data_IF_149847981046
#
_entry.id   IF_149847981046
#
_cell.length_a   1.000
_cell.length_b   1.000
_cell.length_c   1.000
_cell.angle_alpha   90.00
_cell.angle_beta   90.00
_cell.angle_gamma   90.00
#
_symmetry.space_group_name_H-M   'P 1'
#
loop_
_entity.id
_entity.type
_entity.pdbx_description
1 polymer ?
#
# COMPACT_ATOMS: atom_id res chain seq x y z
N UNK A 1 -28.42 -1.26 16.57
CA UNK A 1 -27.50 -1.98 15.29
C UNK A 1 -29.30 -1.52 14.17
N UNK A 2 -28.43 -0.53 13.04
CA UNK A 2 -29.45 -0.12 12.26
C UNK A 2 -29.69 -1.75 11.14
N UNK A 3 -30.73 -2.44 10.83
CA UNK A 3 -30.50 -3.11 9.80
C UNK A 3 -29.77 -2.82 8.60
N UNK A 4 -29.29 -4.20 8.13
CA UNK A 4 -28.41 -4.16 6.56
C UNK A 4 -29.38 -3.37 5.38
N UNK A 5 -30.87 -3.49 5.85
CA UNK A 5 -31.60 -2.64 4.57
C UNK A 5 -31.65 -1.51 4.40
N UNK A 6 -31.70 -0.87 5.78
CA UNK A 6 -31.86 0.97 5.92
C UNK A 6 -30.18 1.40 5.57
N UNK A 7 -29.13 0.95 5.66
CA UNK A 7 -27.79 1.18 5.26
C UNK A 7 -27.87 0.52 3.55
N UNK A 8 -28.54 -0.10 2.68
CA UNK A 8 -28.74 -0.32 1.63
C UNK A 8 -29.84 0.74 1.29
N UNK A 9 -30.64 1.00 1.67
CA UNK A 9 -31.46 2.29 0.93
C UNK A 9 -30.83 3.71 1.42
N UNK A 10 -29.84 4.12 1.79
CA UNK A 10 -29.57 5.25 2.38
C UNK A 10 -28.20 5.51 1.12
N UNK A 11 -27.82 4.05 1.01
CA UNK A 11 -26.47 4.14 0.31
C UNK A 11 -26.78 4.43 -1.20
N UNK A 12 -28.23 3.67 -1.82
CA UNK A 12 -28.63 4.45 -3.10
C UNK A 12 -29.33 5.30 -3.08
N UNK A 13 -30.21 6.10 -1.95
CA UNK A 13 -30.26 7.67 -2.10
C UNK A 13 -29.03 8.60 -2.74
N UNK A 14 -28.19 8.24 -1.40
CA UNK A 14 -26.91 9.09 -1.42
C UNK A 14 -26.46 9.40 -2.66
N UNK A 15 -26.24 7.84 -3.88
CA UNK A 15 -25.43 7.63 -5.38
C UNK A 15 -26.99 8.58 -5.76
N UNK A 16 -28.26 7.85 -5.58
CA UNK A 16 -29.19 8.48 -6.52
C UNK A 16 -29.11 9.90 -7.10
N UNK A 17 -28.97 10.51 -5.62
CA UNK A 17 -29.25 11.78 -5.64
C UNK A 17 -28.07 12.54 -6.10
N UNK A 18 -26.66 11.77 -6.13
CA UNK A 18 -25.26 12.33 -6.72
C UNK A 18 -25.35 12.41 -7.73
N UNK A 19 -26.17 11.18 -8.36
CA UNK A 19 -25.95 11.34 -10.10
C UNK A 19 -26.97 12.34 -10.67
N UNK A 20 -28.26 12.53 -10.00
CA UNK A 20 -29.09 13.42 -10.66
C UNK A 20 -28.28 14.92 -10.64
N UNK A 21 -27.75 15.10 -9.43
CA UNK A 21 -26.85 16.61 -9.68
C UNK A 21 -25.65 16.52 -10.43
N UNK A 22 -25.21 15.49 -10.59
CA UNK A 22 -24.22 15.27 -12.30
C UNK A 22 -24.42 15.24 -13.80
N UNK A 23 -25.65 14.13 -13.55
CA UNK A 23 -25.85 13.74 -14.80
C UNK A 23 -27.45 13.86 -15.04
N UNK A 24 -28.68 14.70 -14.13
CA UNK A 24 -29.93 14.91 -14.37
C UNK A 24 -30.33 13.78 -14.10
N UNK A 25 -32.07 14.21 -14.29
CA UNK A 25 -33.17 13.28 -13.66
C UNK A 25 -33.25 11.94 -14.32
N UNK A 26 -33.23 12.07 -15.55
CA UNK A 26 -32.75 11.09 -16.57
C UNK A 26 -32.05 10.06 -16.57
N UNK A 27 -30.91 10.67 -16.20
CA UNK A 27 -29.71 9.25 -15.99
C UNK A 27 -29.82 8.76 -14.64
N UNK A 28 -30.28 9.42 -13.72
CA UNK A 28 -30.28 9.21 -12.28
C UNK A 28 -31.87 7.81 -12.20
N UNK A 29 -32.73 8.35 -12.86
CA UNK A 29 -33.90 7.30 -12.99
C UNK A 29 -33.57 5.86 -13.71
N UNK A 30 -32.80 5.90 -14.92
CA UNK A 30 -32.17 5.42 -15.54
C UNK A 30 -31.39 4.30 -14.73
N UNK A 31 -30.48 4.56 -14.08
CA UNK A 31 -29.48 3.79 -13.21
C UNK A 31 -30.39 3.01 -12.49
N UNK A 32 -31.46 3.63 -11.83
CA UNK A 32 -32.49 2.98 -10.57
C UNK A 32 -32.90 1.79 -11.34
N UNK A 33 -33.66 2.29 -12.21
CA UNK A 33 -34.25 1.17 -13.26
C UNK A 33 -33.58 -0.16 -13.70
N UNK A 34 -32.03 0.11 -13.87
CA UNK A 34 -31.05 -0.96 -14.15
C UNK A 34 -30.88 -1.72 -12.99
N UNK A 35 -30.69 -1.11 -11.98
CA UNK A 35 -30.21 -1.95 -10.67
C UNK A 35 -31.86 -2.10 -10.15
N UNK A 36 -33.06 -2.17 -10.15
CA UNK A 36 -33.65 -3.16 -9.68
C UNK A 36 -34.25 -4.00 -9.89
N UNK A 37 -34.15 -3.64 -12.11
CA UNK A 37 -34.69 -5.10 -12.87
C UNK A 37 -33.14 -5.86 -12.96
N UNK A 38 -32.00 -5.68 -11.94
CA UNK A 38 -30.66 -6.47 -11.99
C UNK A 38 -29.99 -6.76 -13.20
N UNK A 39 -29.82 -6.04 -14.29
CA UNK A 39 -29.15 -5.47 -15.37
C UNK A 39 -28.16 -5.39 -14.84
N UNK A 40 -26.98 -4.08 -13.86
CA UNK A 40 -26.65 -3.66 -12.74
C UNK A 40 -26.22 -4.15 -11.56
N UNK A 41 -25.24 -4.36 -11.33
CA UNK A 41 -25.19 -4.60 -9.59
C UNK A 41 -24.00 -3.94 -8.92
N UNK A 42 -24.49 -3.38 -7.93
CA UNK A 42 -23.73 -2.78 -6.96
C UNK A 42 -22.66 -3.36 -5.72
N UNK A 43 -21.69 -3.28 -5.87
CA UNK A 43 -20.99 -3.99 -4.70
C UNK A 43 -21.03 -3.03 -3.13
N UNK A 44 -21.52 -3.94 -2.13
CA UNK A 44 -20.94 -3.26 -0.93
C UNK A 44 -21.77 -1.90 -0.28
N UNK A 45 -23.18 -2.23 -0.91
CA UNK A 45 -24.17 -1.47 -0.58
C UNK A 45 -24.58 -1.18 1.01
N UNK A 46 -23.91 -1.97 1.37
CA UNK A 46 -24.23 -1.88 3.53
C UNK A 46 -23.21 -0.77 3.95
N UNK A 47 -21.64 -0.09 3.20
CA UNK A 47 -21.15 0.07 3.57
C UNK A 47 -20.96 1.70 2.69
N UNK A 48 -20.23 3.16 3.26
CA UNK A 48 -20.58 3.77 2.27
C UNK A 48 -19.22 4.66 2.44
N UNK A 49 -17.75 3.73 2.87
CA UNK A 49 -16.23 3.82 2.37
C UNK A 49 -16.07 2.87 1.37
N UNK A 50 -15.06 3.84 0.83
CA UNK A 50 -14.13 3.39 -0.41
C UNK A 50 -14.10 2.22 -0.12
N UNK A 51 -13.93 1.12 -1.31
CA UNK A 51 -14.10 -0.77 -0.99
C UNK A 51 -12.33 -0.52 -0.66
N UNK A 52 -11.86 -0.31 -2.17
CA UNK A 52 -10.22 -0.82 -1.96
C UNK A 52 -9.47 0.68 -3.01
N UNK A 53 -8.50 0.25 -2.26
CA UNK A 53 -7.40 1.54 -3.14
C UNK A 53 -6.00 1.15 -3.40
N UNK A 54 -5.55 1.90 -4.35
CA UNK A 54 -3.93 1.65 -4.61
C UNK A 54 -3.16 2.87 -4.48
N UNK A 55 -2.44 3.04 -3.90
CA UNK A 55 -1.33 4.37 -2.75
C UNK A 55 -0.18 4.51 -3.44
N UNK A 56 -0.36 5.53 -4.41
CA UNK A 56 1.38 6.73 -4.54
C UNK A 56 1.74 6.39 -3.25
N UNK A 57 2.97 6.13 -3.25
CA UNK A 57 3.67 6.62 -1.75
C UNK A 57 4.57 7.86 -2.35
N UNK A 58 5.18 8.39 -2.92
CA UNK A 58 5.57 9.65 -3.32
C UNK A 58 5.18 10.96 -2.93
N UNK A 59 4.14 11.00 -2.22
CA UNK A 59 3.84 12.40 -1.72
C UNK A 59 4.51 12.13 -0.42
N UNK A 60 4.31 10.82 0.32
CA UNK A 60 4.79 10.83 1.79
C UNK A 60 6.66 10.60 1.68
N UNK A 61 7.00 10.26 0.46
CA UNK A 61 8.49 10.40 0.87
C UNK A 61 8.98 11.78 0.67
N UNK A 62 8.23 12.58 0.12
CA UNK A 62 8.62 14.12 0.02
C UNK A 62 8.36 14.84 1.21
N UNK A 63 7.02 14.50 1.66
CA UNK A 63 6.47 15.59 3.01
C UNK A 63 6.39 14.78 4.18
N UNK A 64 6.20 13.48 4.15
CA UNK A 64 5.82 12.91 4.98
C UNK A 64 4.38 12.93 5.22
N UNK A 65 3.38 12.29 6.30
CA UNK A 65 2.54 12.34 7.14
C UNK A 65 1.66 13.69 7.46
N UNK A 66 0.71 14.47 7.11
CA UNK A 66 -0.14 15.32 7.98
C UNK A 66 -1.68 14.96 8.17
N UNK A 67 -1.39 13.55 8.42
CA UNK A 67 -2.86 13.09 8.51
C UNK A 67 -3.54 13.18 9.63
N UNK A 68 -4.49 12.77 10.16
CA UNK A 68 -5.44 13.06 10.87
C UNK A 68 -4.84 11.86 12.46
N UNK A 69 -4.31 12.77 13.75
CA UNK A 69 -3.49 11.99 14.21
C UNK A 69 -1.92 12.20 14.77
N UNK A 70 -1.50 12.95 13.76
CA UNK A 70 0.10 13.11 14.19
C UNK A 70 0.39 13.45 12.83
N UNK A 71 1.65 14.63 13.12
CA UNK A 71 2.70 14.79 11.47
C UNK A 71 4.17 13.58 11.64
N UNK A 72 3.91 13.15 10.75
CA UNK A 72 5.58 12.68 10.38
C UNK A 72 6.61 13.20 9.49
N UNK A 73 7.48 13.42 9.63
CA UNK A 73 8.61 13.97 8.45
C UNK A 73 8.60 12.73 7.58
N UNK A 74 9.21 12.88 6.27
CA UNK A 74 9.87 12.41 5.39
C UNK A 74 10.72 11.18 5.93
N UNK A 75 10.33 10.06 5.72
CA UNK A 75 11.24 8.59 6.07
C UNK A 75 12.81 9.57 5.67
N UNK A 76 13.76 9.16 6.19
CA UNK A 76 15.55 9.83 5.52
C UNK A 76 16.42 8.20 5.32
N UNK A 77 15.84 6.53 6.12
CA UNK A 77 16.65 5.63 5.94
C UNK A 77 15.53 4.33 6.15
N UNK A 78 16.32 3.25 6.23
CA UNK A 78 15.54 2.08 5.81
C UNK A 78 14.79 1.70 7.22
N UNK A 79 15.03 2.07 8.03
CA UNK A 79 14.18 1.78 9.22
C UNK A 79 12.53 2.73 9.58
N UNK A 80 12.94 3.96 9.27
CA UNK A 80 12.38 4.96 9.59
C UNK A 80 11.21 5.00 8.31
N UNK A 81 11.67 4.28 6.69
CA UNK A 81 10.65 3.60 6.07
C UNK A 81 9.93 2.66 6.34
N UNK A 82 10.53 1.55 6.80
CA UNK A 82 9.63 0.69 7.71
C UNK A 82 8.57 0.79 8.50
N UNK A 83 9.30 1.92 9.44
CA UNK A 83 7.86 1.81 10.70
C UNK A 83 7.05 3.05 10.05
N UNK A 84 7.30 4.19 9.12
CA UNK A 84 6.30 4.60 9.21
C UNK A 84 5.18 4.36 7.60
N UNK A 85 5.80 2.86 6.76
CA UNK A 85 5.14 2.52 6.00
C UNK A 85 3.97 2.03 6.13
N UNK A 86 4.23 1.07 7.28
CA UNK A 86 3.51 0.24 8.49
C UNK A 86 2.31 1.02 8.94
N UNK A 87 2.49 2.43 9.47
CA UNK A 87 1.74 3.55 9.90
C UNK A 87 0.86 3.68 8.77
N UNK A 88 1.61 4.42 7.40
CA UNK A 88 0.76 4.45 6.32
C UNK A 88 -0.75 3.56 6.15
N UNK A 89 -0.08 2.59 5.96
CA UNK A 89 -0.83 1.28 5.46
C UNK A 89 -2.40 1.30 6.84
N UNK A 90 -1.68 1.52 7.79
CA UNK A 90 -2.66 1.21 8.70
C UNK A 90 -3.72 2.44 8.77
N UNK A 91 -2.89 3.78 8.47
CA UNK A 91 -4.35 4.55 8.34
C UNK A 91 -4.78 4.55 7.42
N UNK A 92 -4.40 4.81 5.85
CA UNK A 92 -5.38 4.13 4.78
C UNK A 92 -6.20 3.41 4.50
N UNK A 93 -5.36 2.02 5.51
CA UNK A 93 -6.40 0.81 5.73
C UNK A 93 -8.07 1.01 6.32
N UNK A 94 -7.64 1.51 7.08
CA UNK A 94 -8.76 2.21 8.46
C UNK A 94 -10.04 2.94 7.33
N UNK A 95 -9.38 3.41 6.05
CA UNK A 95 -10.79 4.38 5.30
C UNK A 95 -11.31 3.47 4.44
N UNK A 96 -10.46 2.05 4.43
CA UNK A 96 -11.42 1.26 3.50
C UNK A 96 -11.91 -0.15 3.66
N UNK A 97 -12.99 -0.33 2.81
CA UNK A 97 -13.91 -1.75 3.44
C UNK A 97 -12.96 -3.15 3.03
N UNK A 98 -12.05 -2.38 1.96
CA UNK A 98 -11.67 -3.95 1.38
C UNK A 98 -10.03 -3.79 1.29
N UNK A 99 -9.76 -3.87 0.35
CA UNK A 99 -7.94 -3.73 0.43
C UNK A 99 -6.96 -2.61 -0.23
N UNK A 100 -5.89 -2.18 0.47
CA UNK A 100 -5.34 -1.56 0.13
C UNK A 100 -3.74 -1.88 -0.64
N UNK A 101 -3.73 -1.57 -1.61
CA UNK A 101 -2.48 -1.56 -2.55
C UNK A 101 -1.48 -0.71 -2.63
N UNK A 102 0.13 -1.39 -2.41
CA UNK A 102 1.23 -0.48 -2.61
C UNK A 102 2.01 -0.96 -3.62
N UNK A 103 1.67 -0.79 -4.97
CA UNK A 103 2.24 -1.39 -5.97
C UNK A 103 4.14 -1.32 -5.56
N UNK A 104 4.41 0.01 -5.29
CA UNK A 104 5.48 0.51 -5.28
C UNK A 104 6.09 0.37 -3.97
N UNK A 105 5.75 -0.81 -3.07
CA UNK A 105 6.30 -1.08 -2.07
C UNK A 105 8.12 -0.99 -2.09
N UNK A 106 8.13 -2.45 -2.95
CA UNK A 106 9.75 -3.09 -2.77
C UNK A 106 10.63 -2.45 -3.77
N UNK A 107 10.28 -1.91 -4.45
CA UNK A 107 10.63 -0.03 -5.38
C UNK A 107 11.54 0.84 -4.11
N UNK A 108 10.33 1.26 -3.45
CA UNK A 108 11.09 2.34 -2.48
C UNK A 108 11.73 1.47 -1.02
N UNK A 109 11.28 0.01 -0.66
CA UNK A 109 12.35 -0.27 -0.17
C UNK A 109 13.39 -0.95 -0.54
N UNK A 110 14.02 -1.45 -1.86
CA UNK A 110 15.31 -1.27 -2.58
C UNK A 110 16.42 0.19 -2.55
N UNK A 111 15.31 1.44 -2.66
CA UNK A 111 15.82 2.70 -2.69
C UNK A 111 16.37 2.97 -1.55
N UNK A 112 15.62 2.28 -0.67
CA UNK A 112 16.81 2.92 0.92
C UNK A 112 17.18 1.71 1.69
N UNK A 113 17.31 0.79 1.22
CA UNK A 113 18.58 -0.16 1.04
C UNK A 113 19.67 0.03 0.40
N UNK A 114 19.61 1.00 -0.65
CA UNK A 114 20.85 1.07 -1.67
C UNK A 114 21.58 2.43 -1.12
N UNK A 115 20.48 3.26 -0.34
CA UNK A 115 21.18 4.69 0.34
C UNK A 115 22.21 4.08 1.54
N UNK A 116 21.68 2.91 2.20
CA UNK A 116 22.36 2.53 3.16
C UNK A 116 23.69 1.82 2.92
N UNK A 117 23.74 0.89 2.01
CA UNK A 117 24.76 -0.25 2.20
C UNK A 117 25.10 -0.33 0.52
N UNK A 118 24.90 0.85 -0.39
CA UNK A 118 25.32 0.64 -1.69
C UNK A 118 24.22 0.20 -3.00
N UNK A 119 23.89 0.10 -4.29
CA UNK A 119 23.57 -0.02 -5.42
C UNK A 119 23.48 -1.48 -5.28
N UNK A 120 25.07 -1.80 -4.74
CA UNK A 120 24.64 -3.45 -5.32
C UNK A 120 24.99 -4.27 -4.08
N UNK A 121 24.74 -3.65 -3.15
CA UNK A 121 24.12 -4.50 -1.74
C UNK A 121 23.96 -6.06 -1.54
N UNK A 122 23.24 -6.33 -2.80
CA UNK A 122 22.66 -8.00 -3.02
C UNK A 122 23.91 -8.88 -3.32
N UNK A 123 25.53 -8.32 -3.58
CA UNK A 123 26.22 -9.12 -3.55
C UNK A 123 27.35 -9.24 -2.69
N UNK A 124 26.60 -8.69 -1.91
CA UNK A 124 27.40 -8.11 -0.54
C UNK A 124 26.82 -8.55 1.02
N UNK A 125 25.80 -9.66 0.99
CA UNK A 125 24.23 -9.63 1.71
C UNK A 125 25.32 -10.09 2.99
N UNK A 126 26.96 -10.99 3.05
CA UNK A 126 27.33 -11.17 4.21
C UNK A 126 28.27 -10.44 4.78
N UNK A 127 27.99 -9.24 4.57
CA UNK A 127 29.01 -8.01 5.26
C UNK A 127 28.09 -7.54 6.53
N UNK A 128 28.94 -7.54 7.29
CA UNK A 128 28.14 -7.04 8.85
C UNK A 128 28.02 -5.62 8.67
N UNK A 129 26.46 -5.24 8.63
CA UNK A 129 26.38 -3.45 8.75
C UNK A 129 25.74 -3.24 10.31
N UNK A 130 25.99 -3.97 11.02
CA UNK A 130 25.13 -3.58 12.34
C UNK A 130 26.36 -3.95 13.82
N UNK A 131 27.27 -2.57 13.48
CA UNK A 131 28.21 -3.02 14.53
C UNK A 131 27.57 -2.94 16.04
N UNK A 132 26.61 -2.82 16.46
CA UNK A 132 25.78 -2.95 17.90
C UNK A 132 25.94 -4.56 18.21
N UNK A 133 26.01 -4.58 19.57
CA UNK A 133 26.61 -5.90 20.17
C UNK A 133 25.77 -7.34 19.36
N UNK A 134 24.94 -7.35 19.10
CA UNK A 134 24.51 -8.01 17.94
C UNK A 134 24.73 -8.38 16.59
N UNK A 135 25.80 -7.61 15.37
CA UNK A 135 26.22 -7.79 14.69
C UNK A 135 25.90 -8.50 13.24
N UNK A 136 24.49 -7.47 12.81
CA UNK A 136 24.06 -8.36 11.89
C UNK A 136 24.25 -7.79 10.65
N UNK A 137 24.32 -9.17 9.75
CA UNK A 137 24.38 -8.90 8.30
C UNK A 137 23.85 -8.20 6.99
N UNK A 138 23.64 -7.61 6.12
CA UNK A 138 23.02 -7.15 5.48
C UNK A 138 21.56 -7.71 5.14
N UNK A 139 21.76 -9.12 4.79
CA UNK A 139 20.53 -10.35 4.74
C UNK A 139 19.81 -10.14 5.71
N UNK A 140 20.14 -10.30 6.97
CA UNK A 140 19.97 -10.35 8.08
C UNK A 140 18.94 -9.00 8.19
N UNK A 141 19.39 -8.31 8.10
CA UNK A 141 18.80 -6.84 8.22
C UNK A 141 17.28 -6.47 7.29
N UNK A 142 17.56 -6.96 6.06
CA UNK A 142 16.72 -7.04 5.37
C UNK A 142 15.53 -8.07 5.54
N UNK A 143 15.81 -9.35 6.26
CA UNK A 143 14.94 -10.31 6.31
C UNK A 143 14.40 -9.23 7.30
N UNK A 144 15.00 -8.82 8.43
CA UNK A 144 14.13 -8.22 9.75
C UNK A 144 13.27 -6.99 9.40
N UNK A 145 13.58 -6.32 8.42
CA UNK A 145 12.62 -5.53 7.89
C UNK A 145 11.44 -6.27 7.11
N UNK A 146 11.56 -7.37 6.44
CA UNK A 146 10.21 -7.99 6.13
C UNK A 146 9.06 -8.46 6.92
N UNK A 147 10.13 -9.28 7.89
CA UNK A 147 9.25 -9.69 9.24
C UNK A 147 8.48 -8.40 9.97
N UNK A 148 9.61 -7.39 10.02
CA UNK A 148 8.42 -6.39 10.74
C UNK A 148 7.39 -6.05 9.99
N UNK A 149 7.80 -5.63 8.91
CA UNK A 149 5.98 -5.08 8.06
C UNK A 149 5.11 -6.04 7.58
N UNK A 150 5.59 -7.40 7.49
CA UNK A 150 4.35 -8.25 7.26
C UNK A 150 3.44 -8.94 8.47
N UNK A 151 4.58 -8.90 10.07
CA UNK A 151 3.99 -9.55 10.63
C UNK A 151 3.37 -8.21 11.47
N UNK A 152 3.85 -7.18 11.21
CA UNK A 152 2.93 -6.07 11.52
C UNK A 152 1.42 -5.58 10.74
N UNK A 153 1.50 -5.84 9.49
CA UNK A 153 0.48 -5.45 8.92
C UNK A 153 -0.42 -7.03 8.87
N UNK A 154 -0.09 -8.17 8.91
CA UNK A 154 -0.78 -9.16 9.38
C UNK A 154 -2.03 -9.51 10.51
N UNK A 155 -1.52 -8.17 11.56
CA UNK A 155 -2.17 -8.73 12.48
C UNK A 155 -3.72 -7.76 12.83
N UNK A 156 -4.52 -8.46 13.51
CA UNK A 156 -6.01 -7.86 13.49
C UNK A 156 -6.02 -6.27 14.35
N UNK A 157 -6.59 -5.49 13.52
CA UNK A 157 -6.33 -4.09 14.70
C UNK A 157 -7.92 -3.49 14.35
N UNK A 158 -8.15 -3.02 15.66
CA UNK A 158 -9.42 -2.72 16.23
C UNK A 158 -9.85 -1.88 14.83
N UNK A 159 -9.19 -0.44 14.19
CA UNK A 159 -9.36 0.15 13.15
C UNK A 159 -9.98 -0.75 12.17
N UNK A 160 -10.14 -1.83 12.01
CA UNK A 160 -10.12 -2.48 10.83
C UNK A 160 -11.64 -3.65 11.13
N UNK A 161 -12.40 -3.51 12.49
CA UNK A 161 -12.84 -4.16 13.50
C UNK A 161 -12.47 -5.62 13.37
N UNK A 162 -11.31 -6.25 13.75
CA UNK A 162 -10.35 -6.36 14.06
C UNK A 162 -9.71 -7.78 13.25
N UNK A 163 -10.23 -7.13 12.28
CA UNK A 163 -9.62 -7.85 11.01
C UNK A 163 -7.92 -7.24 10.57
N UNK A 164 -7.39 -8.38 9.68
CA UNK A 164 -5.77 -8.03 9.31
C UNK A 164 -5.99 -7.25 7.76
N UNK A 165 -5.00 -6.35 7.72
CA UNK A 165 -5.17 -5.92 6.61
C UNK A 165 -4.76 -6.33 5.38
N UNK A 166 -5.89 -6.36 4.18
CA UNK A 166 -6.01 -7.01 2.80
C UNK A 166 -5.06 -6.22 2.21
N UNK A 167 -3.63 -6.72 2.32
CA UNK A 167 -2.60 -5.74 1.52
C UNK A 167 -2.00 -6.37 0.36
N UNK A 168 -1.85 -5.99 -1.16
CA UNK A 168 -1.58 -6.49 -1.84
C UNK A 168 -0.05 -5.42 -2.29
N UNK A 169 0.92 -6.48 -2.68
CA UNK A 169 2.25 -5.45 -3.35
C UNK A 169 1.94 -6.21 -5.13
N UNK A 170 3.11 -5.04 -5.81
CA UNK A 170 3.38 -5.75 -6.85
C UNK A 170 4.42 -6.23 -7.19
N UNK A 171 4.84 -7.26 -8.13
CA UNK A 171 6.21 -7.31 -9.03
C UNK A 171 5.98 -7.36 -9.98
N UNK A 172 7.51 -6.80 -10.49
CA UNK A 172 7.48 -6.44 -11.69
C UNK A 172 8.56 -7.18 -12.90
N UNK A 173 8.49 -7.11 -13.61
CA UNK A 173 9.69 -7.92 -14.85
C UNK A 173 10.56 -7.11 -15.43
N UNK A 174 11.19 -6.90 -15.99
CA UNK A 174 12.32 -5.78 -16.95
C UNK A 174 11.55 -4.83 -17.48
N UNK A 175 10.69 -5.63 -18.62
CA UNK A 175 9.80 -4.62 -19.46
C UNK A 175 9.22 -3.83 -18.90
N UNK A 176 8.24 -4.48 -17.88
CA UNK A 176 6.93 -3.28 -16.87
C UNK A 176 7.23 -2.71 -16.25
N UNK A 177 9.08 -2.75 -15.55
CA UNK A 177 9.37 -1.76 -14.68
C UNK A 177 10.18 -1.14 -15.50
N UNK A 178 10.44 -0.61 -16.86
CA UNK A 178 11.12 0.22 -17.59
C UNK A 178 10.15 1.25 -17.87
N UNK A 179 9.09 0.97 -18.70
CA UNK A 179 7.53 1.05 -19.29
C UNK A 179 6.88 2.23 -17.79
N UNK A 180 7.05 1.80 -16.85
CA UNK A 180 6.59 2.31 -15.61
C UNK A 180 7.58 3.51 -14.99
N UNK A 181 9.22 3.44 -14.84
CA UNK A 181 10.09 3.60 -14.38
C UNK A 181 11.08 4.19 -14.58
N UNK A 182 10.98 4.30 -16.24
CA UNK A 182 12.36 4.88 -17.00
C UNK A 182 12.16 6.48 -16.68
N UNK A 183 11.77 7.39 -16.35
CA UNK A 183 11.96 8.17 -15.98
C UNK A 183 11.60 8.70 -14.78
N UNK A 184 11.28 8.30 -14.31
CA UNK A 184 11.25 8.12 -12.72
C UNK A 184 12.46 8.32 -11.52
N UNK A 185 12.47 9.42 -10.98
CA UNK A 185 13.37 9.62 -9.99
C UNK A 185 12.73 9.44 -8.50
N UNK A 186 13.96 9.35 -7.64
CA UNK A 186 13.60 9.72 -6.02
C UNK A 186 13.38 11.03 -5.62
N UNK A 187 13.56 11.48 -4.83
CA UNK A 187 13.73 12.78 -4.43
C UNK A 187 14.87 13.41 -4.29
N UNK A 188 15.76 12.45 -3.97
CA UNK A 188 17.02 12.95 -4.36
C UNK A 188 17.85 12.71 -5.54
N UNK A 189 17.24 12.45 -7.10
CA UNK A 189 17.32 12.60 -7.82
C UNK A 189 18.19 11.52 -8.75
N UNK A 190 18.11 10.32 -7.58
CA UNK A 190 18.57 8.85 -8.32
C UNK A 190 17.33 8.40 -9.08
N UNK A 191 18.08 7.39 -9.92
CA UNK A 191 17.18 6.56 -10.68
C UNK A 191 16.96 5.36 -10.04
N UNK A 192 15.74 4.34 -10.16
CA UNK A 192 15.23 3.06 -9.81
C UNK A 192 16.10 2.43 -10.29
N UNK A 193 17.39 1.66 -9.64
CA UNK A 193 17.88 0.51 -9.95
C UNK A 193 16.95 -1.11 -10.60
N UNK A 194 17.03 -1.65 -11.24
CA UNK A 194 16.58 -2.59 -11.76
C UNK A 194 17.40 -3.87 -11.01
N UNK A 195 18.46 -4.16 -11.32
CA UNK A 195 19.47 -5.19 -10.56
C UNK A 195 18.99 -6.27 -9.61
N UNK A 196 19.35 -4.15 -8.52
CA UNK A 196 18.96 -4.69 -6.93
C UNK A 196 17.18 -5.00 -6.85
N UNK A 197 16.55 -4.11 -7.42
CA UNK A 197 15.20 -4.37 -7.41
C UNK A 197 14.27 -6.05 -7.59
N UNK A 198 15.20 -6.23 -8.73
CA UNK A 198 14.97 -7.96 -9.01
C UNK A 198 15.53 -8.68 -8.11
N UNK A 199 16.71 -8.53 -7.40
CA UNK A 199 17.14 -9.67 -6.89
C UNK A 199 16.19 -9.42 -5.45
N UNK A 200 15.57 -8.04 -5.05
CA UNK A 200 15.07 -7.94 -3.41
C UNK A 200 13.90 -8.38 -3.85
N UNK A 201 12.69 -8.60 -5.09
CA UNK A 201 11.83 -9.08 -5.39
C UNK A 201 11.47 -10.77 -4.97
N UNK A 202 12.74 -11.49 -5.73
CA UNK A 202 12.99 -12.74 -5.47
C UNK A 202 12.96 -13.24 -3.93
N UNK A 203 13.70 -12.31 -3.14
CA UNK A 203 14.03 -12.58 -1.94
C UNK A 203 13.46 -12.59 -0.99
N UNK A 204 12.40 -11.44 -1.65
CA UNK A 204 11.22 -11.38 -0.73
C UNK A 204 9.89 -12.62 -0.92
N UNK A 205 9.65 -12.84 -2.23
CA UNK A 205 8.73 -13.89 -2.55
C UNK A 205 9.20 -15.18 -1.90
N UNK A 206 10.67 -15.73 -2.04
CA UNK A 206 11.09 -17.22 -1.41
C UNK A 206 11.58 -17.04 -0.22
N UNK A 207 11.62 -15.64 0.87
CA UNK A 207 11.16 -15.53 2.34
C UNK A 207 9.89 -15.63 2.59
N UNK A 208 8.99 -14.89 1.56
CA UNK A 208 7.27 -14.87 2.24
C UNK A 208 6.72 -16.48 1.72
N UNK A 209 7.22 -17.59 1.13
CA UNK A 209 7.05 -19.07 0.74
C UNK A 209 7.58 -19.64 1.84
N UNK A 210 8.43 -19.46 2.62
CA UNK A 210 8.66 -20.46 3.04
C UNK A 210 7.82 -20.66 4.07
N UNK A 211 8.00 -22.13 4.34
CA UNK A 211 6.82 -22.75 5.17
C UNK A 211 7.65 -23.19 6.52
#
# INVERSE_FOLDING_TARGET
ELPKSNFIRLNRRLLTDRLRDMYGKEASDRYLELLNHHFIYKNDETNLANYCASITMYPWLIAGTTAVGGNSTAPTNLKSFCGGFINMVFIVSSMLSGACATPEFLMYMNYFIGLEYGQDYYKHLDKLADLSLKQRSIDKIITDCFEQIVYSINQPTGARNFQAVFWNVAYYDKYYFNSLFEHFVFPDGNAPHWESLSWLQKRFMKWFNKD
#
